data_IF_963858458189
#
_entry.id   IF_963858458189
#
_cell.length_a   1.000
_cell.length_b   1.000
_cell.length_c   1.000
_cell.angle_alpha   90.00
_cell.angle_beta   90.00
_cell.angle_gamma   90.00
#
_symmetry.space_group_name_H-M   'P 1'
#
loop_
_entity.id
_entity.type
_entity.pdbx_description
1 polymer ?
#
# COMPACT_ATOMS: atom_id res chain seq x y z
N UNK A 1 -3.95 10.91 21.94
CA UNK A 1 -2.91 11.48 21.45
C UNK A 1 -3.08 12.25 20.66
N UNK A 2 -2.44 13.65 20.60
CA UNK A 2 -2.35 14.31 19.66
C UNK A 2 -1.61 14.14 18.17
N UNK A 3 -2.21 14.18 17.11
CA UNK A 3 -0.89 13.36 16.04
C UNK A 3 -0.88 14.13 15.07
N UNK A 4 -0.06 14.44 14.06
CA UNK A 4 0.26 15.20 12.80
C UNK A 4 0.62 13.84 11.60
N UNK A 5 0.22 13.98 10.90
CA UNK A 5 1.19 13.53 9.41
C UNK A 5 1.92 14.75 8.79
N UNK A 6 3.45 14.16 8.32
CA UNK A 6 3.95 15.28 7.86
C UNK A 6 4.27 14.46 6.55
N UNK A 7 4.44 15.19 5.38
CA UNK A 7 4.54 14.69 3.97
C UNK A 7 5.05 15.57 3.26
N UNK A 8 6.69 15.39 3.12
CA UNK A 8 7.97 16.25 2.93
C UNK A 8 8.00 16.23 1.04
N UNK A 9 7.22 16.97 0.37
CA UNK A 9 7.30 17.45 -0.95
C UNK A 9 8.01 18.29 -1.43
N UNK A 10 9.34 18.40 -1.67
CA UNK A 10 10.13 19.35 -2.27
C UNK A 10 10.38 19.13 -3.61
N UNK A 11 10.27 20.52 -4.44
CA UNK A 11 10.16 20.50 -6.04
C UNK A 11 12.07 20.12 -6.00
N UNK A 12 12.35 19.64 -7.55
CA UNK A 12 13.82 19.62 -8.42
C UNK A 12 13.89 18.21 -7.13
N UNK A 13 13.51 17.34 -7.47
CA UNK A 13 14.19 15.79 -7.50
C UNK A 13 15.05 15.48 -8.46
N UNK A 14 16.23 14.96 -8.14
CA UNK A 14 17.04 14.49 -9.11
C UNK A 14 17.32 13.47 -9.57
N UNK A 15 16.73 12.17 -8.98
CA UNK A 15 16.81 11.06 -9.77
C UNK A 15 15.23 11.00 -10.84
N UNK A 16 14.09 11.64 -10.27
CA UNK A 16 12.88 11.78 -11.40
C UNK A 16 12.98 12.95 -10.87
N UNK A 17 12.96 13.64 -12.33
CA UNK A 17 12.41 15.50 -12.07
C UNK A 17 11.03 15.60 -12.00
N UNK A 18 10.36 16.53 -11.13
CA UNK A 18 9.26 16.73 -10.64
C UNK A 18 8.90 14.99 -10.24
N UNK A 19 9.37 14.36 -9.44
CA UNK A 19 8.35 13.46 -9.13
C UNK A 19 7.07 13.13 -8.24
N UNK A 20 7.10 13.82 -7.47
CA UNK A 20 6.20 14.44 -6.36
C UNK A 20 4.65 14.40 -6.84
N UNK A 21 4.99 15.30 -8.57
CA UNK A 21 3.69 15.59 -9.11
C UNK A 21 3.45 15.09 -10.26
N UNK A 22 4.32 13.55 -10.68
CA UNK A 22 4.36 12.77 -11.88
C UNK A 22 2.94 12.09 -11.70
N UNK A 23 2.06 12.14 -12.88
CA UNK A 23 0.98 11.51 -13.17
C UNK A 23 1.16 9.93 -12.58
N UNK A 24 0.83 9.55 -11.86
CA UNK A 24 0.71 7.70 -11.80
C UNK A 24 -0.44 7.47 -11.43
N UNK A 25 -1.11 7.18 -12.84
CA UNK A 25 -2.23 6.35 -14.11
C UNK A 25 -3.18 8.04 -13.64
N UNK A 26 -4.36 8.12 -12.54
CA UNK A 26 -5.42 9.22 -12.92
C UNK A 26 -5.00 10.67 -11.89
N UNK A 27 -3.67 10.25 -10.72
CA UNK A 27 -3.63 11.26 -10.15
C UNK A 27 -2.21 11.34 -9.76
N UNK A 28 -1.51 13.11 -9.44
CA UNK A 28 -0.13 13.03 -9.28
C UNK A 28 0.29 12.23 -7.81
N UNK A 29 1.33 11.79 -7.81
CA UNK A 29 1.92 11.02 -6.67
C UNK A 29 1.87 11.00 -5.64
N UNK A 30 2.09 12.95 -5.23
CA UNK A 30 1.84 12.76 -3.61
C UNK A 30 0.34 12.72 -3.12
N UNK A 31 -0.85 12.70 -4.29
CA UNK A 31 -1.91 12.39 -3.97
C UNK A 31 -2.08 11.10 -3.44
N UNK A 32 -2.12 10.23 -3.72
CA UNK A 32 -1.65 9.00 -3.01
C UNK A 32 -1.62 8.79 -1.65
N UNK A 33 -0.12 9.56 -0.91
CA UNK A 33 -0.43 9.61 -0.01
C UNK A 33 -1.15 10.73 0.95
N UNK A 34 -1.47 11.90 0.51
CA UNK A 34 -2.17 12.66 1.30
C UNK A 34 -3.58 11.87 1.42
N UNK A 35 -4.12 11.12 0.42
CA UNK A 35 -5.35 10.51 0.61
C UNK A 35 -5.47 9.75 1.43
N UNK A 36 -4.09 8.87 1.36
CA UNK A 36 -4.24 7.68 2.24
C UNK A 36 -4.06 7.90 4.08
N UNK A 37 -3.40 9.07 4.02
CA UNK A 37 -3.40 9.95 5.26
C UNK A 37 -4.66 10.30 5.74
N UNK A 38 -5.75 10.83 4.60
CA UNK A 38 -7.21 11.61 5.44
C UNK A 38 -7.66 10.65 5.33
N UNK A 39 -7.97 9.39 4.79
CA UNK A 39 -8.85 8.03 4.65
C UNK A 39 -8.70 7.24 6.02
N UNK A 40 -7.28 7.67 6.63
CA UNK A 40 -7.02 6.77 8.01
C UNK A 40 -8.06 7.46 9.47
N UNK A 41 -8.01 8.67 8.96
CA UNK A 41 -8.71 9.45 9.98
C UNK A 41 -8.27 9.04 11.36
N UNK A 42 -6.99 9.18 11.51
CA UNK A 42 -6.10 9.43 12.29
C UNK A 42 -5.26 10.35 12.94
N UNK A 43 -5.83 11.45 12.03
CA UNK A 43 -4.57 12.30 12.24
C UNK A 43 -5.51 14.12 12.73
N UNK A 44 -4.63 14.82 13.65
CA UNK A 44 -5.32 16.02 14.00
C UNK A 44 -4.96 16.98 12.81
N UNK A 45 -4.04 16.94 11.86
CA UNK A 45 -3.75 17.83 10.93
C UNK A 45 -2.85 16.82 9.99
N UNK A 46 -3.22 16.87 8.63
CA UNK A 46 -2.11 16.25 7.46
C UNK A 46 -1.72 17.60 6.23
N UNK A 47 -0.04 17.48 6.78
CA UNK A 47 0.61 18.62 6.61
C UNK A 47 1.73 18.44 5.84
N UNK A 48 1.54 18.79 4.06
CA UNK A 48 2.54 19.18 3.19
C UNK A 48 3.63 19.80 2.98
N UNK A 49 4.94 19.47 3.28
CA UNK A 49 5.91 20.30 3.38
C UNK A 49 6.38 20.82 1.82
N UNK A 50 6.68 22.17 1.46
CA UNK A 50 7.05 22.42 0.15
C UNK A 50 7.53 23.41 -0.44
N UNK A 51 7.94 23.59 -0.97
CA UNK A 51 8.95 24.88 -1.63
C UNK A 51 8.44 25.19 -3.19
N UNK A 52 7.26 24.75 -3.18
CA UNK A 52 7.00 25.03 -4.71
C UNK A 52 5.33 25.53 -4.45
N UNK A 53 5.00 26.64 -4.81
CA UNK A 53 3.77 27.08 -5.18
C UNK A 53 2.45 25.94 -6.01
N UNK A 54 3.08 25.37 -7.17
CA UNK A 54 2.46 24.41 -7.94
C UNK A 54 2.45 23.63 -6.75
N UNK A 55 3.18 22.46 -6.01
CA UNK A 55 2.99 21.60 -5.17
C UNK A 55 1.79 22.07 -3.83
N UNK A 56 2.01 23.21 -3.34
CA UNK A 56 1.27 23.63 -2.64
C UNK A 56 -0.53 23.68 -3.01
N UNK A 57 -0.74 24.32 -4.66
CA UNK A 57 -1.66 24.05 -5.06
C UNK A 57 -2.58 22.55 -5.41
N UNK A 58 -1.29 21.68 -5.41
CA UNK A 58 -2.07 20.57 -5.63
C UNK A 58 -2.19 19.89 -4.19
N UNK A 59 -1.73 19.53 -3.42
CA UNK A 59 -1.51 19.43 -2.39
C UNK A 59 -3.06 19.96 -1.45
N UNK A 60 -2.85 21.31 -1.28
CA UNK A 60 -4.48 21.53 -1.13
C UNK A 60 -5.79 21.62 -1.71
N UNK A 61 -5.29 20.88 -2.85
CA UNK A 61 -6.51 20.31 -3.83
C UNK A 61 -6.85 19.08 -3.48
N UNK A 62 -6.16 18.18 -3.13
CA UNK A 62 -6.41 16.91 -2.68
C UNK A 62 -6.82 16.83 -0.97
N UNK A 63 -7.13 18.03 0.22
CA UNK A 63 -7.05 18.24 1.00
C UNK A 63 -6.13 18.37 2.17
N UNK A 64 -4.66 18.54 2.30
CA UNK A 64 -3.82 18.60 2.88
C UNK A 64 -3.75 20.21 3.41
N UNK A 65 -2.86 20.29 4.44
CA UNK A 65 -2.78 22.02 4.82
C UNK A 65 -1.26 21.71 4.11
N UNK A 66 -0.95 23.11 3.90
CA UNK A 66 0.74 23.08 3.21
C UNK A 66 1.32 24.28 4.35
N UNK A 67 2.93 24.14 4.67
CA UNK A 67 4.05 24.83 5.08
C UNK A 67 4.61 24.80 3.86
N UNK A 68 4.46 26.02 3.67
CA UNK A 68 6.09 26.49 2.56
C UNK A 68 7.23 26.64 3.54
N UNK A 69 8.43 26.12 3.38
CA UNK A 69 9.79 25.48 3.43
C UNK A 69 10.60 26.93 2.78
N UNK A 70 11.45 27.61 3.79
CA UNK A 70 12.15 27.92 2.93
C UNK A 70 13.50 27.13 1.97
N UNK A 71 13.93 28.49 0.80
CA UNK A 71 14.84 27.70 -0.25
C UNK A 71 15.91 27.20 0.53
N UNK A 72 16.33 27.56 1.71
CA UNK A 72 17.73 26.76 2.39
C UNK A 72 17.30 25.46 2.86
N UNK A 73 15.90 25.02 3.19
CA UNK A 73 15.90 24.14 3.53
C UNK A 73 15.11 22.84 2.33
N UNK A 74 15.08 23.62 1.42
CA UNK A 74 14.80 22.95 0.29
C UNK A 74 15.80 22.46 -0.76
N UNK A 75 17.39 22.70 -0.23
CA UNK A 75 18.39 22.79 -0.66
C UNK A 75 18.88 20.50 -0.97
N UNK A 76 19.59 20.38 -1.55
CA UNK A 76 20.12 18.74 -1.55
C UNK A 76 21.04 18.49 -0.46
N UNK A 77 21.41 19.30 -0.14
CA UNK A 77 21.65 19.13 1.39
C UNK A 77 21.34 18.99 2.55
N UNK A 78 19.79 19.83 2.43
CA UNK A 78 19.31 19.47 3.89
C UNK A 78 18.50 18.18 4.27
N UNK A 79 18.77 17.96 5.35
CA UNK A 79 18.57 16.82 5.93
C UNK A 79 17.13 16.73 6.15
N UNK A 80 16.51 15.40 6.07
CA UNK A 80 14.54 14.68 6.51
C UNK A 80 15.27 15.79 7.89
N UNK A 81 16.05 15.95 9.12
CA UNK A 81 15.79 16.40 10.18
C UNK A 81 15.64 17.57 10.25
N UNK A 82 16.80 18.63 9.74
CA UNK A 82 16.40 19.51 9.84
C UNK A 82 14.64 20.38 8.97
N UNK A 83 14.39 19.71 8.09
CA UNK A 83 12.65 19.92 7.67
C UNK A 83 11.96 19.55 8.76
N UNK A 84 11.56 18.30 9.40
CA UNK A 84 10.61 17.96 10.36
C UNK A 84 11.27 18.59 11.26
N UNK A 85 12.33 19.13 11.87
CA UNK A 85 12.43 19.65 13.04
C UNK A 85 11.63 21.56 12.64
N UNK A 86 11.73 22.37 11.65
CA UNK A 86 10.78 23.21 11.48
C UNK A 86 9.62 22.93 11.26
N UNK A 87 9.10 22.05 10.64
CA UNK A 87 7.83 21.84 10.54
C UNK A 87 7.44 21.56 12.34
N UNK A 88 7.97 20.61 13.09
CA UNK A 88 7.82 20.68 14.69
C UNK A 88 7.94 22.00 15.42
N UNK A 89 8.71 22.55 15.29
CA UNK A 89 8.77 24.19 15.85
C UNK A 89 7.82 24.83 15.88
N UNK A 90 6.81 24.75 14.68
CA UNK A 90 5.45 25.51 14.14
C UNK A 90 4.47 25.61 14.48
N UNK A 91 4.86 23.95 14.95
CA UNK A 91 3.25 23.33 15.45
C UNK A 91 3.28 22.41 16.77
N UNK A 92 3.41 23.70 17.65
CA UNK A 92 3.30 23.15 19.07
C UNK A 92 2.26 21.80 19.91
N UNK A 93 2.12 21.38 21.11
CA UNK A 93 1.78 20.54 21.84
C UNK A 93 0.63 19.18 20.92
N UNK A 94 1.82 18.81 20.08
CA UNK A 94 2.05 17.52 19.84
C UNK A 94 2.62 16.72 20.15
N UNK A 95 1.71 14.97 20.91
CA UNK A 95 2.09 14.02 21.36
C UNK A 95 3.44 13.44 20.36
N UNK A 96 3.51 12.94 19.14
CA UNK A 96 4.03 12.82 18.03
C UNK A 96 3.65 12.70 16.85
N UNK A 97 4.30 12.34 15.84
CA UNK A 97 4.49 13.06 14.21
C UNK A 97 4.64 11.70 13.48
N UNK A 98 3.86 11.35 12.67
CA UNK A 98 4.22 10.36 11.47
C UNK A 98 4.34 10.99 10.26
N UNK A 99 5.64 10.63 10.13
CA UNK A 99 6.26 11.00 8.82
C UNK A 99 6.13 10.05 7.68
N UNK A 100 5.65 10.39 6.47
CA UNK A 100 5.02 10.07 5.50
C UNK A 100 5.63 10.18 4.09
N UNK A 101 6.39 9.11 3.51
CA UNK A 101 6.97 9.50 1.91
C UNK A 101 6.15 9.24 0.76
N UNK A 102 6.40 10.42 -0.03
CA UNK A 102 5.29 10.31 -1.26
C UNK A 102 5.93 9.48 -2.11
N UNK A 103 7.14 9.14 -2.19
CA UNK A 103 7.54 7.50 -3.19
C UNK A 103 7.17 6.71 -2.62
N UNK A 104 6.40 6.36 -1.52
CA UNK A 104 5.89 4.82 -1.48
C UNK A 104 3.92 5.31 -1.48
N UNK A 105 3.70 4.91 -2.54
CA UNK A 105 2.24 5.48 -3.25
C UNK A 105 1.27 3.94 -3.03
N UNK A 106 1.62 3.10 -2.67
CA UNK A 106 1.15 2.25 -2.38
C UNK A 106 1.21 1.28 -0.50
N UNK A 107 1.51 2.42 -0.10
CA UNK A 107 1.03 2.53 1.83
C UNK A 107 -0.22 3.44 1.37
N UNK A 108 -1.06 2.24 2.25
CA UNK A 108 -2.68 2.33 2.41
C UNK A 108 -2.91 3.17 3.13
N UNK A 109 -4.25 3.62 3.49
CA UNK A 109 -4.90 4.11 5.19
C UNK A 109 -5.24 2.61 6.19
N UNK A 110 -4.78 1.27 6.06
CA UNK A 110 -4.86 0.62 7.01
C UNK A 110 -3.46 0.33 7.27
N UNK A 111 -1.96 0.38 6.70
CA UNK A 111 -1.04 0.48 6.80
C UNK A 111 -1.01 1.77 7.93
N UNK A 112 -1.38 2.90 8.00
CA UNK A 112 -1.39 3.92 8.58
C UNK A 112 -1.92 4.02 9.83
N UNK A 113 -3.69 3.26 9.99
CA UNK A 113 -3.89 2.41 11.38
C UNK A 113 -3.00 1.80 12.27
N UNK A 114 -2.70 0.47 11.21
CA UNK A 114 -2.40 -0.78 12.08
C UNK A 114 -0.94 -0.07 13.12
N UNK A 115 0.10 0.82 11.93
CA UNK A 115 0.92 1.00 12.40
C UNK A 115 0.83 2.01 13.72
N UNK A 116 0.06 2.86 13.51
CA UNK A 116 -0.36 4.02 14.90
C UNK A 116 -0.99 3.24 16.22
N UNK A 117 -1.86 2.30 15.81
CA UNK A 117 -2.56 1.39 16.67
C UNK A 117 -1.08 0.60 17.49
N UNK A 118 0.15 0.10 17.17
CA UNK A 118 0.91 -0.55 17.61
C UNK A 118 2.23 0.25 18.05
N UNK A 119 2.07 1.07 17.57
CA UNK A 119 3.00 2.99 18.17
C UNK A 119 2.24 2.86 19.94
N UNK A 120 0.81 2.88 19.74
CA UNK A 120 0.15 3.45 20.98
C UNK A 120 0.26 2.54 21.75
N UNK A 121 -0.47 1.17 21.71
CA UNK A 121 0.06 -0.10 22.55
C UNK A 121 1.32 -0.27 22.81
N UNK A 122 2.23 0.53 22.44
CA UNK A 122 3.89 0.33 22.88
C UNK A 122 4.25 1.54 23.25
N UNK A 123 3.44 2.95 23.15
CA UNK A 123 3.83 4.26 23.45
C UNK A 123 5.06 4.46 24.56
N UNK A 124 4.59 3.51 25.80
CA UNK A 124 5.43 3.45 27.13
C UNK A 124 7.06 2.95 27.07
N UNK A 125 7.26 1.97 25.95
CA UNK A 125 8.01 1.33 25.57
C UNK A 125 9.32 1.78 24.42
N UNK A 126 8.42 2.39 23.51
CA UNK A 126 9.44 2.44 22.45
C UNK A 126 9.24 4.05 21.83
N UNK A 127 9.80 4.73 21.45
CA UNK A 127 9.79 6.43 20.85
C UNK A 127 9.64 6.08 19.31
N UNK A 128 9.99 5.35 18.63
CA UNK A 128 9.91 5.48 17.34
C UNK A 128 9.43 4.20 17.00
N UNK A 129 8.53 4.52 15.83
CA UNK A 129 8.40 3.24 14.80
C UNK A 129 8.44 3.21 13.55
N UNK A 130 9.21 2.47 12.61
CA UNK A 130 9.74 2.22 11.19
C UNK A 130 8.84 1.83 10.55
N UNK A 131 8.30 1.56 9.64
CA UNK A 131 8.03 0.36 8.35
C UNK A 131 9.09 -0.36 7.81
N UNK A 132 8.80 -1.22 7.81
CA UNK A 132 10.02 -2.70 7.35
C UNK A 132 9.42 -3.76 6.49
N UNK A 133 10.33 -3.77 5.48
CA UNK A 133 10.16 -4.91 4.71
C UNK A 133 11.20 -6.12 4.56
N UNK A 134 10.55 -7.36 3.89
CA UNK A 134 11.99 -8.32 4.22
C UNK A 134 12.88 -7.87 2.92
N UNK A 135 14.18 -7.73 3.51
CA UNK A 135 15.19 -8.15 2.32
C UNK A 135 15.40 -9.29 1.54
N UNK A 136 15.83 -9.18 0.28
CA UNK A 136 15.79 -10.24 -0.55
C UNK A 136 16.80 -10.81 -0.87
N UNK A 137 17.95 -9.91 0.14
CA UNK A 137 19.58 -10.53 -0.12
C UNK A 137 20.05 -9.80 1.18
N UNK A 138 20.49 -11.11 2.22
CA UNK A 138 21.11 -10.50 3.31
C UNK A 138 22.29 -9.78 3.17
N UNK A 139 22.38 -8.80 4.36
CA UNK A 139 23.18 -8.15 4.83
C UNK A 139 24.66 -8.16 4.43
N UNK A 140 25.16 -9.61 4.58
CA UNK A 140 26.57 -10.05 4.38
C UNK A 140 27.04 -10.18 3.16
N UNK A 141 26.10 -9.95 1.60
CA UNK A 141 25.93 -9.66 0.17
C UNK A 141 25.97 -8.83 -0.02
N UNK A 142 26.26 -7.50 0.67
CA UNK A 142 25.92 -6.31 0.81
C UNK A 142 26.82 -5.39 1.11
N UNK A 143 28.24 -5.49 -0.16
CA UNK A 143 29.66 -5.02 0.50
C UNK A 143 30.28 -3.90 -0.24
N UNK A 144 31.09 -2.90 -0.27
CA UNK A 144 31.00 -2.35 -1.01
C UNK A 144 32.71 -3.32 -1.84
N UNK A 145 32.60 -2.60 -3.29
CA UNK A 145 34.28 -2.98 -4.10
C UNK A 145 35.19 -1.95 -3.67
N UNK A 146 36.37 -2.92 -4.02
CA UNK A 146 37.58 -1.83 -4.06
C UNK A 146 37.84 -1.41 -5.36
N UNK A 147 38.51 -0.15 -5.48
CA UNK A 147 38.98 0.72 -6.61
C UNK A 147 39.25 -0.69 -7.67
N UNK A 148 39.77 -1.47 -6.72
CA UNK A 148 40.60 -2.35 -8.52
C UNK A 148 39.97 -3.66 -8.45
N UNK A 149 38.26 -2.99 -8.00
CA UNK A 149 37.66 -4.49 -8.48
C UNK A 149 37.61 -5.37 -7.50
N UNK A 150 38.63 -5.83 -6.64
CA UNK A 150 38.67 -7.06 -5.97
C UNK A 150 37.42 -7.04 -4.73
N UNK A 151 36.64 -8.32 -4.34
CA UNK A 151 36.06 -8.62 -3.40
C UNK A 151 36.62 -8.97 -1.75
N UNK A 152 37.37 -7.96 -1.74
CA UNK A 152 38.16 -8.31 -0.65
C UNK A 152 37.14 -8.79 0.57
N UNK A 153 36.06 -7.89 0.56
CA UNK A 153 35.18 -7.56 2.02
C UNK A 153 34.16 -9.04 2.32
N UNK A 154 34.08 -9.63 0.87
CA UNK A 154 33.74 -11.03 0.47
C UNK A 154 33.78 -12.01 1.18
N UNK A 155 34.61 -12.19 2.27
CA UNK A 155 35.78 -12.62 3.23
C UNK A 155 34.88 -13.97 4.14
N UNK A 156 33.36 -14.02 3.81
CA UNK A 156 32.74 -15.00 4.26
C UNK A 156 32.73 -16.54 3.75
N UNK A 157 33.01 -17.42 4.41
CA UNK A 157 32.95 -18.87 3.72
C UNK A 157 31.21 -18.67 3.49
N UNK A 158 30.64 -19.00 2.37
CA UNK A 158 29.45 -18.93 1.62
C UNK A 158 28.90 -20.26 1.41
N UNK A 159 30.12 -21.16 1.35
CA UNK A 159 29.54 -23.03 0.79
C UNK A 159 28.12 -23.61 0.97
N UNK A 160 28.03 -23.03 2.57
CA UNK A 160 26.67 -23.43 2.79
C UNK A 160 25.50 -22.56 3.05
N UNK A 161 25.39 -21.39 2.25
CA UNK A 161 24.37 -20.45 1.92
C UNK A 161 23.26 -21.03 1.24
N UNK A 162 21.99 -20.77 2.10
CA UNK A 162 20.75 -20.67 1.33
C UNK A 162 20.40 -19.50 2.09
N UNK A 163 19.34 -19.11 0.82
CA UNK A 163 18.34 -18.03 0.54
C UNK A 163 17.46 -17.60 1.86
N UNK A 164 17.12 -18.78 1.74
CA UNK A 164 15.94 -19.25 3.14
C UNK A 164 16.14 -18.92 4.36
N UNK A 165 16.84 -19.37 4.49
CA UNK A 165 18.01 -19.35 6.21
C UNK A 165 18.18 -17.75 6.77
N UNK A 166 18.25 -16.91 6.01
CA UNK A 166 18.22 -15.30 6.64
C UNK A 166 16.72 -14.46 6.24
N UNK A 167 16.64 -14.18 7.98
CA UNK A 167 15.00 -13.36 7.72
C UNK A 167 15.82 -11.83 8.23
N UNK A 168 16.47 -11.18 7.06
CA UNK A 168 16.26 -9.64 7.60
C UNK A 168 15.72 -8.94 6.64
N UNK A 169 15.37 -7.71 7.27
CA UNK A 169 14.84 -6.68 7.02
C UNK A 169 15.19 -5.16 7.23
N UNK A 170 14.67 -4.14 5.90
CA UNK A 170 15.28 -2.95 5.68
C UNK A 170 14.16 -2.36 5.78
N UNK A 171 14.18 -0.87 6.14
CA UNK A 171 13.03 0.51 5.87
C UNK A 171 12.68 0.52 4.76
N UNK A 172 10.86 0.86 4.59
CA UNK A 172 10.96 0.53 3.34
C UNK A 172 10.47 2.09 2.90
N UNK A 173 10.57 3.05 3.58
CA UNK A 173 10.06 4.28 3.26
C UNK A 173 9.00 4.39 3.38
N UNK A 174 8.34 4.10 3.88
CA UNK A 174 6.53 4.76 3.66
C UNK A 174 5.92 5.24 5.01
N UNK A 175 5.98 4.47 5.89
CA UNK A 175 5.54 5.24 7.37
C UNK A 175 6.92 4.80 8.82
N UNK A 176 7.02 6.49 9.12
CA UNK A 176 8.26 6.74 10.22
C UNK A 176 7.53 6.96 11.64
N UNK A 177 7.07 6.86 12.45
CA UNK A 177 6.19 7.49 13.92
C UNK A 177 7.47 7.99 15.00
N UNK A 178 7.64 9.32 15.18
CA UNK A 178 8.63 9.69 16.10
C UNK A 178 7.88 10.39 17.21
N UNK A 179 7.87 10.02 18.75
CA UNK A 179 7.44 11.30 19.83
C UNK A 179 8.62 12.27 19.48
N UNK A 180 8.42 13.68 20.03
CA UNK A 180 9.08 15.01 19.35
C UNK A 180 10.19 15.12 20.22
N UNK A 181 9.92 15.10 21.43
CA UNK A 181 11.17 15.30 22.42
C UNK A 181 12.59 14.33 22.24
N UNK A 182 12.25 13.00 21.74
CA UNK A 182 12.81 11.85 21.36
C UNK A 182 14.10 11.89 20.08
N UNK A 183 12.99 12.52 18.86
CA UNK A 183 13.27 12.61 17.64
C UNK A 183 14.04 13.87 17.45
N UNK A 184 14.03 15.26 18.35
CA UNK A 184 14.49 16.33 18.40
C UNK A 184 16.00 15.96 18.93
N UNK A 185 16.30 14.96 20.19
CA UNK A 185 17.62 14.54 20.58
C UNK A 185 18.29 13.66 19.83
N UNK A 186 17.66 12.43 18.81
CA UNK A 186 18.31 11.25 18.22
C UNK A 186 18.48 11.92 16.90
N UNK A 187 17.68 12.44 16.40
CA UNK A 187 17.71 13.11 14.98
C UNK A 187 17.39 11.79 13.96
N UNK A 188 16.84 10.83 13.95
CA UNK A 188 16.80 9.58 13.23
C UNK A 188 15.73 8.91 14.20
N UNK A 189 15.21 7.85 13.50
CA UNK A 189 14.07 7.07 13.61
C UNK A 189 14.61 5.31 14.18
N UNK A 190 15.80 5.70 13.87
CA UNK A 190 16.50 4.00 14.12
C UNK A 190 17.23 3.70 15.43
N UNK A 191 17.13 2.78 16.29
CA UNK A 191 17.41 2.82 17.47
C UNK A 191 17.17 1.70 18.55
N UNK A 192 17.50 1.58 19.80
CA UNK A 192 17.23 0.43 20.83
C UNK A 192 15.63 0.52 21.37
N UNK A 193 15.46 2.11 20.76
CA UNK A 193 14.01 2.09 20.90
C UNK A 193 12.67 2.35 20.38
N UNK A 194 13.09 1.64 18.85
CA UNK A 194 12.30 1.83 17.60
C UNK A 194 11.81 0.24 17.67
N UNK A 195 10.29 0.63 17.35
CA UNK A 195 9.46 -0.57 16.94
C UNK A 195 9.01 -1.34 15.29
N UNK A 196 9.55 -2.52 14.90
CA UNK A 196 9.29 -2.57 13.56
C UNK A 196 7.76 -2.61 13.54
N UNK A 197 7.31 -1.76 12.15
CA UNK A 197 6.00 -2.24 12.02
C UNK A 197 6.49 -3.20 10.20
N UNK A 198 5.44 -4.76 10.21
CA UNK A 198 6.17 -5.08 8.77
C UNK A 198 4.86 -4.89 7.74
N UNK A 199 5.37 -4.46 6.57
CA UNK A 199 4.77 -4.69 4.58
C UNK A 199 5.06 -5.70 4.57
N UNK A 200 4.00 -5.94 3.22
CA UNK A 200 4.18 -6.81 2.27
C UNK A 200 4.85 -5.98 0.70
N UNK A 201 5.56 -7.05 0.71
CA UNK A 201 6.81 -6.22 -0.73
C UNK A 201 5.96 -5.41 -1.76
N UNK A 202 4.95 -5.93 -2.04
CA UNK A 202 3.85 -5.00 -3.12
C UNK A 202 3.49 -3.80 -2.71
N UNK A 203 3.34 -3.81 -1.27
CA UNK A 203 3.12 -2.43 -0.81
C UNK A 203 4.36 -1.07 -0.24
N UNK A 204 5.60 -1.96 -0.79
CA UNK A 204 6.73 -1.37 0.17
C UNK A 204 7.73 -1.14 -1.22
N UNK A 205 7.08 -0.51 -2.00
CA UNK A 205 7.69 0.29 -3.46
C UNK A 205 7.85 1.62 -2.97
N UNK A 206 9.26 2.09 -3.34
CA UNK A 206 10.02 3.25 -2.62
C UNK A 206 10.20 3.78 -4.63
N UNK A 207 9.82 5.10 -4.83
CA UNK A 207 9.73 5.74 -6.59
C UNK A 207 10.91 6.30 -6.44
N UNK A 208 12.41 6.15 -6.73
CA UNK A 208 13.15 6.91 -6.70
C UNK A 208 13.66 7.26 -8.30
N UNK A 209 13.57 6.26 -9.05
CA UNK A 209 13.85 6.36 -10.66
C UNK A 209 12.32 6.48 -11.52
N UNK A 210 13.03 6.37 -12.71
CA UNK A 210 12.59 6.28 -14.07
C UNK A 210 11.58 4.94 -13.93
N UNK A 211 12.29 4.06 -13.50
CA UNK A 211 12.24 2.25 -13.94
C UNK A 211 11.55 2.15 -12.76
N UNK A 212 11.88 2.49 -11.18
CA UNK A 212 10.38 2.63 -9.88
C UNK A 212 9.28 2.71 -10.50
N UNK A 213 8.64 4.32 -11.17
CA UNK A 213 8.41 4.68 -12.11
C UNK A 213 6.82 3.91 -12.51
N UNK A 214 7.76 3.36 -13.61
CA UNK A 214 7.10 2.32 -14.54
C UNK A 214 6.88 0.97 -13.72
N UNK A 215 7.80 0.74 -13.12
CA UNK A 215 7.45 -0.90 -12.16
C UNK A 215 5.83 -0.52 -11.32
N UNK A 216 5.96 0.64 -10.79
CA UNK A 216 4.52 0.92 -9.68
C UNK A 216 3.54 1.29 -10.59
N UNK A 217 3.77 1.85 -11.85
CA UNK A 217 2.26 2.46 -12.75
C UNK A 217 1.77 0.70 -13.24
N UNK A 218 2.69 -0.40 -13.54
CA UNK A 218 2.32 -1.48 -14.11
C UNK A 218 1.93 -2.70 -12.94
N UNK A 219 1.95 -2.22 -11.50
CA UNK A 219 1.48 -2.85 -10.60
C UNK A 219 0.19 -1.95 -10.30
N UNK A 220 -0.22 -0.78 -10.17
CA UNK A 220 -1.54 0.02 -10.19
C UNK A 220 -2.64 -0.54 -11.31
N UNK A 221 -1.86 -0.50 -12.58
CA UNK A 221 -2.85 -1.01 -13.58
C UNK A 221 -3.30 -2.41 -13.34
N UNK A 222 -2.23 -3.42 -12.70
CA UNK A 222 -2.89 -4.99 -12.33
C UNK A 222 -3.60 -4.68 -11.31
N UNK A 223 -3.29 -3.76 -10.02
CA UNK A 223 -4.49 -4.24 -9.20
C UNK A 223 -5.82 -3.39 -9.86
N UNK A 224 -6.13 -1.93 -10.47
CA UNK A 224 -7.19 -1.57 -11.19
C UNK A 224 -7.65 -2.57 -11.89
N UNK A 225 -7.05 -3.30 -13.09
CA UNK A 225 -7.61 -4.12 -13.83
C UNK A 225 -8.54 -5.38 -12.49
N UNK A 226 -7.60 -5.81 -11.53
CA UNK A 226 -8.38 -6.96 -10.50
C UNK A 226 -9.50 -6.10 -9.69
N UNK A 227 -9.59 -5.33 -9.53
CA UNK A 227 -10.54 -4.38 -9.14
C UNK A 227 -12.02 -4.25 -10.03
N UNK A 228 -11.84 -4.14 -10.95
CA UNK A 228 -12.84 -3.76 -12.17
C UNK A 228 -13.18 -5.33 -12.70
N UNK A 229 -12.39 -6.21 -12.59
CA UNK A 229 -12.86 -7.42 -12.81
C UNK A 229 -13.92 -8.13 -11.82
N UNK A 230 -13.53 -7.82 -10.57
CA UNK A 230 -14.38 -7.94 -9.06
C UNK A 230 -15.38 -7.55 -9.33
N UNK A 231 -15.55 -6.05 -9.61
CA UNK A 231 -16.74 -4.97 -9.80
C UNK A 231 -17.76 -6.13 -10.62
N UNK A 232 -17.19 -5.88 -11.67
CA UNK A 232 -17.94 -6.69 -13.02
C UNK A 232 -18.60 -8.06 -12.70
N UNK A 233 -17.81 -9.31 -12.10
CA UNK A 233 -17.80 -10.47 -11.79
C UNK A 233 -19.32 -9.90 -10.53
N UNK A 234 -18.89 -9.27 -9.04
CA UNK A 234 -20.24 -8.75 -8.28
C UNK A 234 -21.50 -8.51 -9.13
N UNK A 235 -21.52 -7.30 -9.78
CA UNK A 235 -22.67 -7.53 -10.25
C UNK A 235 -23.07 -8.36 -11.30
N UNK A 236 -22.44 -9.39 -12.18
CA UNK A 236 -23.26 -10.83 -12.89
C UNK A 236 -23.98 -11.47 -11.39
N UNK A 237 -23.22 -11.81 -10.25
CA UNK A 237 -23.80 -12.13 -9.01
C UNK A 237 -24.49 -11.75 -8.67
N UNK A 238 -24.97 -10.64 -8.54
CA UNK A 238 -26.19 -9.92 -8.03
C UNK A 238 -27.30 -9.98 -9.13
N UNK A 239 -27.15 -9.49 -10.67
CA UNK A 239 -28.11 -10.44 -11.63
C UNK A 239 -28.30 -11.58 -11.58
N UNK A 240 -27.56 -12.29 -11.79
CA UNK A 240 -28.36 -14.25 -11.32
C UNK A 240 -29.03 -14.22 -10.03
N UNK A 241 -28.45 -13.47 -9.00
CA UNK A 241 -29.32 -14.00 -7.72
C UNK A 241 -31.19 -13.70 -7.96
N UNK A 242 -31.54 -13.44 -9.13
CA UNK A 242 -32.60 -12.58 -9.33
C UNK A 242 -33.60 -14.26 -9.69
N UNK A 243 -32.81 -15.37 -10.39
CA UNK A 243 -32.98 -16.54 -10.73
C UNK A 243 -32.76 -17.49 -9.47
N UNK A 244 -32.36 -16.95 -8.62
CA UNK A 244 -32.38 -18.31 -7.45
C UNK A 244 -33.43 -18.37 -6.73
N UNK A 245 -34.85 -17.70 -6.81
CA UNK A 245 -36.04 -18.51 -6.61
C UNK A 245 -36.72 -19.26 -7.85
N UNK A 246 -36.18 -19.60 -8.64
CA UNK A 246 -36.63 -20.37 -9.82
C UNK A 246 -36.37 -21.70 -9.89
N UNK A 247 -37.19 -22.43 -9.86
CA UNK A 247 -37.31 -23.92 -9.53
C UNK A 247 -37.66 -24.53 -10.95
N UNK A 248 -36.05 -24.78 -11.31
CA UNK A 248 -35.99 -25.90 -12.59
C UNK A 248 -35.22 -27.40 -11.90
N UNK A 249 -34.86 -28.60 -12.68
CA UNK A 249 -34.63 -29.94 -12.88
C UNK A 249 -33.26 -29.70 -12.13
N UNK A 250 -32.15 -28.53 -12.90
CA UNK A 250 -31.17 -28.52 -13.06
C UNK A 250 -30.80 -27.45 -12.72
N UNK A 251 -29.44 -27.06 -11.70
CA UNK A 251 -29.05 -25.51 -11.60
C UNK A 251 -27.29 -26.01 -12.29
N UNK A 252 -27.02 -24.93 -13.11
CA UNK A 252 -25.48 -24.96 -13.30
C UNK A 252 -25.01 -23.85 -12.80
N UNK A 253 -23.85 -24.21 -11.98
CA UNK A 253 -23.06 -23.15 -11.12
C UNK A 253 -21.53 -23.08 -11.22
N UNK A 254 -21.27 -21.86 -11.84
CA UNK A 254 -19.46 -22.11 -12.44
C UNK A 254 -19.30 -20.76 -12.89
N UNK A 255 -18.16 -21.38 -13.65
CA UNK A 255 -17.38 -20.45 -14.30
C UNK A 255 -17.96 -20.05 -16.15
N UNK A 256 -16.83 -19.41 -17.11
CA UNK A 256 -16.91 -19.41 -18.33
C UNK A 256 -17.47 -20.78 -19.58
N UNK A 257 -17.23 -21.43 -19.24
CA UNK A 257 -18.29 -22.81 -19.53
C UNK A 257 -20.04 -22.73 -19.55
N UNK A 258 -20.48 -22.27 -18.18
CA UNK A 258 -21.42 -22.25 -17.99
C UNK A 258 -22.24 -20.69 -18.51
N UNK A 259 -21.43 -19.44 -18.32
CA UNK A 259 -22.13 -18.86 -18.59
C UNK A 259 -22.32 -18.47 -20.34
N UNK A 260 -21.68 -18.46 -21.14
CA UNK A 260 -21.49 -18.92 -22.35
C UNK A 260 -22.85 -19.91 -23.08
N UNK A 261 -23.24 -20.64 -21.92
CA UNK A 261 -23.95 -21.81 -22.56
C UNK A 261 -25.54 -21.52 -22.20
N UNK A 262 -25.98 -20.87 -23.51
CA UNK A 262 -27.24 -20.59 -23.67
C UNK A 262 -28.17 -22.07 -24.09
N UNK A 263 -28.84 -22.30 -22.82
CA UNK A 263 -29.30 -23.55 -22.79
C UNK A 263 -30.18 -23.66 -21.61
N UNK A 264 -31.65 -23.73 -21.95
CA UNK A 264 -32.95 -23.91 -21.48
C UNK A 264 -33.51 -25.30 -20.71
N UNK A 265 -32.89 -26.01 -21.83
CA UNK A 265 -33.34 -27.70 -21.11
C UNK A 265 -32.09 -28.89 -21.57
N UNK A 266 -32.09 -29.40 -20.63
CA UNK A 266 -30.84 -30.44 -21.00
C UNK A 266 -31.78 -32.39 -21.16
N UNK A 267 -31.96 -32.41 -22.23
CA UNK A 267 -33.40 -33.92 -22.38
C UNK A 267 -34.19 -33.20 -22.29
N UNK A 268 -34.89 -33.78 -21.23
CA UNK A 268 -36.44 -33.48 -20.93
C UNK A 268 -36.38 -32.80 -19.60
N UNK A 269 -35.46 -32.42 -18.71
CA UNK A 269 -35.30 -31.51 -17.52
C UNK A 269 -34.50 -29.68 -18.39
N UNK A 270 -35.51 -29.29 -17.33
CA UNK A 270 -35.67 -27.76 -17.55
C UNK A 270 -34.13 -27.49 -16.98
N UNK A 271 -33.18 -26.70 -17.36
CA UNK A 271 -32.27 -25.82 -16.57
C UNK A 271 -32.61 -24.58 -16.27
N UNK A 272 -31.58 -23.82 -15.25
CA UNK A 272 -31.18 -22.89 -14.68
C UNK A 272 -30.15 -22.80 -14.58
N UNK A 273 -29.54 -21.96 -15.37
CA UNK A 273 -27.94 -21.85 -15.69
C UNK A 273 -27.96 -20.01 -15.04
N UNK A 274 -26.72 -20.88 -14.11
CA UNK A 274 -26.59 -19.35 -12.74
C UNK A 274 -24.77 -19.29 -13.27
N UNK A 275 -24.31 -19.69 -14.42
CA UNK A 275 -22.62 -19.47 -14.83
C UNK A 275 -22.47 -17.98 -14.47
N UNK A 276 -21.29 -17.94 -14.74
CA UNK A 276 -20.52 -16.26 -14.34
C UNK A 276 -19.02 -16.87 -14.70
N UNK A 277 -18.72 -15.76 -15.77
CA UNK A 277 -17.21 -15.86 -16.18
C UNK A 277 -16.54 -15.09 -15.06
N UNK A 278 -15.19 -15.90 -15.10
CA UNK A 278 -14.09 -15.06 -14.24
C UNK A 278 -14.51 -15.17 -12.52
N UNK A 279 -15.68 -15.92 -12.39
CA UNK A 279 -15.92 -16.35 -10.84
C UNK A 279 -14.67 -16.99 -10.23
N UNK A 280 -14.60 -16.57 -9.34
CA UNK A 280 -13.54 -17.45 -8.65
C UNK A 280 -13.91 -18.45 -7.31
N UNK A 281 -12.99 -19.79 -7.29
CA UNK A 281 -13.83 -20.49 -6.55
C UNK A 281 -14.50 -20.31 -5.09
N UNK A 282 -13.68 -19.11 -4.67
CA UNK A 282 -14.21 -18.74 -3.26
C UNK A 282 -15.64 -17.86 -3.76
N UNK A 283 -15.85 -17.21 -4.37
CA UNK A 283 -16.80 -16.83 -5.04
C UNK A 283 -18.20 -17.27 -5.38
N UNK A 284 -17.69 -18.65 -6.23
CA UNK A 284 -18.84 -19.69 -6.63
C UNK A 284 -19.33 -20.21 -5.16
N UNK A 285 -17.96 -20.71 -4.24
CA UNK A 285 -18.50 -21.30 -2.90
C UNK A 285 -19.57 -20.19 -2.36
N UNK A 286 -19.35 -18.80 -2.02
CA UNK A 286 -20.39 -17.84 -1.21
C UNK A 286 -21.48 -18.27 -1.89
N UNK A 287 -21.26 -18.13 -3.49
CA UNK A 287 -22.52 -17.96 -4.29
C UNK A 287 -23.49 -19.78 -4.29
N UNK A 288 -22.79 -20.37 -4.15
CA UNK A 288 -23.72 -22.07 -3.55
C UNK A 288 -24.03 -21.71 -2.38
N UNK A 289 -23.55 -21.15 -1.20
CA UNK A 289 -23.72 -21.54 -0.02
C UNK A 289 -25.15 -20.57 0.21
N UNK A 290 -25.37 -19.02 -0.88
CA UNK A 290 -26.47 -18.60 -0.77
C UNK A 290 -28.07 -19.03 -1.75
N UNK A 291 -27.72 -19.99 -2.31
CA UNK A 291 -28.49 -20.75 -3.28
C UNK A 291 -29.04 -22.22 -2.09
N UNK A 292 -28.22 -22.36 -1.22
CA UNK A 292 -28.77 -23.13 -0.12
C UNK A 292 -29.37 -23.08 0.67
N UNK A 293 -29.65 -21.45 1.41
CA UNK A 293 -30.41 -20.76 2.27
C UNK A 293 -31.67 -20.39 1.29
N UNK A 294 -31.68 -20.28 0.39
CA UNK A 294 -33.51 -20.06 -0.07
C UNK A 294 -34.17 -21.06 -0.37
N UNK A 295 -33.58 -22.68 -0.06
CA UNK A 295 -34.15 -23.53 0.03
C UNK A 295 -35.74 -24.34 -0.73
N UNK A 296 -34.90 -23.66 -2.30
CA UNK A 296 -35.67 -23.97 -3.49
C UNK A 296 -34.80 -24.53 -4.70
N UNK A 297 -34.24 -25.65 -4.22
CA UNK A 297 -32.84 -26.02 -4.79
C UNK A 297 -33.45 -26.90 -6.04
N UNK A 298 -32.63 -27.16 -7.02
CA UNK A 298 -33.21 -27.92 -8.00
C UNK A 298 -33.00 -29.39 -7.79
N UNK A 299 -33.37 -30.22 -8.21
CA UNK A 299 -33.21 -31.80 -8.09
C UNK A 299 -31.62 -32.02 -8.09
N UNK A 300 -30.84 -31.26 -8.96
CA UNK A 300 -29.17 -31.83 -9.02
C UNK A 300 -28.36 -30.02 -9.23
N UNK A 301 -27.90 -30.05 -8.86
CA UNK A 301 -26.60 -28.76 -9.05
C UNK A 301 -25.44 -29.07 -9.51
N UNK A 302 -25.18 -28.83 -10.53
CA UNK A 302 -23.71 -29.40 -11.40
C UNK A 302 -23.06 -27.93 -11.24
N UNK A 303 -21.65 -28.34 -10.63
CA UNK A 303 -20.58 -27.12 -10.34
C UNK A 303 -19.14 -27.35 -11.44
N UNK A 304 -18.90 -26.39 -12.20
CA UNK A 304 -17.71 -26.17 -12.60
C UNK A 304 -16.82 -25.15 -12.63
#
# INVERSE_FOLDING_TARGET
MKKIAIIPARAGSKGLPNKNVLMLEDKPLMAYTIEAALESKEFDRVIVSTDSLEYKYIAEKFGAEVLMRDAELASDTASSFVVIEDILRKIPNIDYFVLLQVTSPFRNYNHIRESINLFEKNYNKYDFLVSMQKSDKPSFLIKPIEEDGSLKEYNKNLSNYTRQKYKEYHPNGAIYIGKIKEYLLQKHFLGNKSLAYFMNKEDSIDIDDTLDFEFALNILKKKNRKKNLLKIIEKKILEKKKFLNIKKDITLVGGTIFEDWDIETLGTKTVNNLGIDGITINQCKKFICELLKVGQLSKKIIIM
#
